data_IF_430735321041
#
_entry.id   IF_430735321041
#
_cell.length_a   1.000
_cell.length_b   1.000
_cell.length_c   1.000
_cell.angle_alpha   90.00
_cell.angle_beta   90.00
_cell.angle_gamma   90.00
#
_symmetry.space_group_name_H-M   'P 1'
#
loop_
_entity.id
_entity.type
_entity.pdbx_description
1 polymer ?
#
# COMPACT_ATOMS: atom_id res chain seq x y z
N UNK A 1 -1.92 -12.83 -19.28
CA UNK A 1 -2.30 -12.76 -18.15
C UNK A 1 -3.80 -11.97 -17.69
N UNK A 2 -4.47 -13.13 -17.65
CA UNK A 2 -5.58 -12.22 -16.97
C UNK A 2 -6.18 -11.61 -15.94
N UNK A 3 -6.27 -10.40 -16.54
CA UNK A 3 -6.91 -9.06 -15.74
C UNK A 3 -7.74 -9.99 -14.10
N UNK A 4 -7.46 -9.32 -12.74
CA UNK A 4 -7.79 -10.06 -11.59
C UNK A 4 -8.86 -9.44 -11.52
N UNK A 5 -9.86 -10.41 -11.84
CA UNK A 5 -11.19 -10.10 -11.18
C UNK A 5 -11.64 -11.07 -10.43
N UNK A 6 -10.77 -11.38 -9.30
CA UNK A 6 -11.16 -11.78 -7.67
C UNK A 6 -11.80 -10.99 -6.73
N UNK A 7 -12.43 -11.44 -6.12
CA UNK A 7 -12.73 -10.75 -4.45
C UNK A 7 -11.28 -10.10 -3.67
N UNK A 8 -11.71 -9.43 -2.88
CA UNK A 8 -10.21 -8.97 -2.24
C UNK A 8 -9.58 -9.76 -1.84
N UNK A 9 -8.36 -9.55 -2.76
CA UNK A 9 -7.13 -10.17 -2.63
C UNK A 9 -6.79 -10.86 -0.97
N UNK A 10 -6.65 -12.03 -0.83
CA UNK A 10 -6.22 -12.46 0.56
C UNK A 10 -4.93 -13.74 0.25
N UNK A 11 -4.95 -14.32 -1.47
CA UNK A 11 -3.78 -15.18 -1.50
C UNK A 11 -2.57 -14.18 -1.23
N UNK A 12 -2.14 -12.95 -1.73
CA UNK A 12 -1.01 -12.37 -1.17
C UNK A 12 -0.64 -12.25 -0.03
N UNK A 13 0.35 -12.98 0.61
CA UNK A 13 0.96 -13.72 1.71
C UNK A 13 1.21 -12.56 2.67
N UNK A 14 1.42 -11.07 2.29
CA UNK A 14 1.61 -10.19 3.31
C UNK A 14 0.15 -9.21 2.88
N UNK A 15 -0.86 -9.50 2.15
CA UNK A 15 -2.36 -8.84 2.59
C UNK A 15 -2.98 -9.82 3.66
N UNK A 16 -2.48 -11.06 3.94
CA UNK A 16 -3.54 -11.66 4.79
C UNK A 16 -3.90 -11.23 5.90
N UNK A 17 -5.08 -10.78 6.27
CA UNK A 17 -4.60 -10.35 8.04
C UNK A 17 -4.17 -11.90 8.96
N UNK A 18 -3.42 -11.49 9.80
CA UNK A 18 -2.56 -12.05 10.68
C UNK A 18 -3.43 -13.12 11.50
N UNK A 19 -4.67 -13.99 11.18
CA UNK A 19 -5.38 -14.07 12.44
C UNK A 19 -4.16 -14.95 13.40
N UNK A 20 -4.36 -14.52 15.00
CA UNK A 20 -3.80 -15.26 15.95
C UNK A 20 -4.40 -16.52 15.96
N UNK A 21 -3.63 -17.89 15.29
CA UNK A 21 -4.44 -19.16 15.87
C UNK A 21 -4.86 -18.84 17.60
N UNK A 22 -6.23 -19.14 17.46
CA UNK A 22 -6.95 -19.81 18.66
C UNK A 22 -6.59 -20.65 19.05
N UNK A 23 -5.79 -21.20 20.40
CA UNK A 23 -5.48 -22.41 20.95
C UNK A 23 -6.67 -23.14 20.84
N UNK A 24 -6.42 -24.42 19.92
CA UNK A 24 -7.48 -25.31 19.99
C UNK A 24 -7.93 -25.88 21.05
N UNK A 25 -9.46 -26.00 20.85
CA UNK A 25 -10.03 -26.33 22.28
C UNK A 25 -9.98 -27.89 22.72
N UNK A 26 -9.25 -28.16 23.17
CA UNK A 26 -9.27 -29.67 23.64
C UNK A 26 -11.09 -30.33 23.98
N UNK A 27 -10.80 -31.12 22.78
CA UNK A 27 -11.80 -32.31 22.58
C UNK A 27 -11.58 -33.19 23.71
N UNK A 28 -12.53 -33.20 24.77
CA UNK A 28 -11.90 -34.32 25.71
C UNK A 28 -13.26 -35.52 25.55
N UNK A 29 -12.38 -36.87 25.51
CA UNK A 29 -13.09 -38.05 25.17
C UNK A 29 -13.15 -38.82 27.47
N UNK A 30 -14.27 -38.91 27.43
CA UNK A 30 -14.59 -38.95 29.22
C UNK A 30 -14.68 -40.50 29.34
N UNK A 31 -14.28 -41.03 30.74
CA UNK A 31 -14.06 -41.92 31.38
C UNK A 31 -14.48 -41.78 33.03
N UNK A 32 -15.33 -41.50 33.29
CA UNK A 32 -15.98 -42.34 35.13
C UNK A 32 -15.07 -41.46 36.03
N UNK A 33 -15.86 -40.92 37.21
CA UNK A 33 -15.72 -41.22 38.11
C UNK A 33 -15.10 -40.84 39.55
N UNK A 34 -15.02 -39.59 39.59
CA UNK A 34 -15.70 -39.62 41.55
C UNK A 34 -15.42 -38.02 41.95
N UNK A 35 -16.67 -37.32 42.23
CA UNK A 35 -16.89 -36.14 42.94
C UNK A 35 -17.84 -35.99 44.15
N UNK A 36 -17.59 -35.44 45.13
CA UNK A 36 -18.39 -34.42 45.33
C UNK A 36 -17.07 -33.26 46.08
N UNK A 37 -16.94 -31.94 46.08
CA UNK A 37 -17.06 -30.82 46.58
C UNK A 37 -15.91 -30.43 47.52
N UNK A 38 -16.09 -29.02 48.17
CA UNK A 38 -14.90 -28.24 46.85
C UNK A 38 -14.39 -27.12 47.77
N UNK A 39 -12.78 -26.64 47.80
CA UNK A 39 -11.91 -26.14 48.20
C UNK A 39 -11.65 -24.53 47.44
N UNK A 40 -12.35 -23.27 47.54
CA UNK A 40 -12.25 -22.39 47.45
C UNK A 40 -11.10 -22.02 47.48
N UNK A 41 -10.19 -21.57 46.75
CA UNK A 41 -9.15 -20.93 46.94
C UNK A 41 -8.51 -19.77 46.59
N UNK A 42 -9.24 -18.64 47.49
CA UNK A 42 -9.40 -16.89 46.59
C UNK A 42 -7.65 -16.26 46.51
N UNK A 43 -7.86 -15.69 45.75
CA UNK A 43 -6.76 -14.60 45.62
C UNK A 43 -5.49 -14.90 44.62
N UNK A 44 -5.30 -13.73 43.23
CA UNK A 44 -5.14 -12.44 43.93
C UNK A 44 -5.66 -11.49 42.87
N UNK A 45 -6.71 -10.50 43.02
CA UNK A 45 -7.00 -9.81 42.63
C UNK A 45 -5.95 -8.52 42.44
N UNK A 46 -5.62 -8.25 41.29
CA UNK A 46 -4.86 -6.64 40.87
C UNK A 46 -5.64 -5.40 41.83
N UNK A 47 -4.80 -5.37 43.07
CA UNK A 47 -5.70 -3.91 43.21
C UNK A 47 -4.33 -3.32 43.26
N UNK A 48 -5.17 -2.12 42.78
CA UNK A 48 -5.16 -0.49 42.22
C UNK A 48 -4.97 -0.15 43.66
N UNK A 49 -4.06 0.08 44.55
CA UNK A 49 -4.51 1.06 45.27
C UNK A 49 -4.09 2.54 45.37
N UNK A 50 -4.19 4.08 45.41
CA UNK A 50 -3.64 5.00 44.94
C UNK A 50 -2.61 5.34 46.33
N UNK A 51 -1.19 5.50 45.76
CA UNK A 51 -0.29 6.35 46.06
C UNK A 51 -0.35 8.12 46.30
N UNK A 52 -0.76 8.41 47.62
CA UNK A 52 -0.47 10.00 47.34
C UNK A 52 0.89 10.53 47.97
N UNK A 53 1.57 11.43 47.13
CA UNK A 53 2.53 12.58 47.47
C UNK A 53 4.11 11.81 47.95
N UNK A 54 4.44 11.83 46.88
CA UNK A 54 6.39 11.94 46.95
C UNK A 54 6.91 12.96 45.97
N UNK A 55 7.08 14.27 46.47
CA UNK A 55 7.60 15.66 45.47
C UNK A 55 9.10 14.71 44.96
N UNK A 56 9.63 14.90 43.69
CA UNK A 56 10.39 14.03 43.30
C UNK A 56 10.88 15.37 41.95
N UNK A 57 11.33 16.28 42.10
CA UNK A 57 11.03 17.33 40.63
C UNK A 57 12.31 16.48 39.28
N UNK A 58 11.51 15.66 38.81
CA UNK A 58 12.43 15.79 37.09
C UNK A 58 11.77 16.32 36.23
N UNK A 59 13.11 16.84 35.36
CA UNK A 59 12.26 18.31 34.48
C UNK A 59 11.67 17.77 33.43
N UNK A 60 10.41 18.39 33.51
CA UNK A 60 9.31 18.27 32.26
C UNK A 60 9.70 18.37 30.99
N UNK A 61 10.01 16.92 30.25
CA UNK A 61 9.98 17.39 28.89
C UNK A 61 8.52 18.08 28.29
N UNK A 62 8.25 18.63 27.29
CA UNK A 62 7.38 19.12 27.13
C UNK A 62 6.71 18.29 26.10
N UNK A 63 5.44 17.65 26.03
CA UNK A 63 5.23 16.91 25.47
C UNK A 63 4.37 17.41 23.57
N UNK A 64 5.74 17.10 23.12
CA UNK A 64 5.15 17.78 21.86
C UNK A 64 3.89 16.81 20.97
N UNK A 65 2.97 17.89 21.23
CA UNK A 65 1.20 17.80 20.54
C UNK A 65 1.60 17.67 19.42
N UNK A 66 1.91 16.25 18.43
CA UNK A 66 2.00 16.26 17.05
C UNK A 66 1.09 16.96 16.40
N UNK A 67 0.86 17.78 16.26
CA UNK A 67 -0.51 18.09 15.27
C UNK A 67 -0.98 16.68 14.76
N UNK A 68 -2.00 16.36 14.33
CA UNK A 68 -2.41 15.50 13.43
C UNK A 68 -2.58 16.31 11.89
N UNK A 69 -2.10 15.49 11.14
CA UNK A 69 -1.82 16.42 9.71
C UNK A 69 -3.69 16.23 9.50
N UNK A 70 -3.83 17.52 9.02
CA UNK A 70 -4.81 17.99 8.53
C UNK A 70 -5.36 17.14 7.42
N UNK A 71 -6.68 16.13 7.51
CA UNK A 71 -7.24 15.82 6.76
C UNK A 71 -7.93 16.58 5.47
N UNK A 72 -6.81 16.79 4.28
CA UNK A 72 -7.60 17.58 3.26
C UNK A 72 -9.45 16.85 2.96
N UNK A 73 -9.92 17.71 3.18
CA UNK A 73 -11.54 17.50 2.24
C UNK A 73 -11.19 17.45 1.05
N UNK A 74 -11.73 16.75 0.45
CA UNK A 74 -11.86 16.57 -1.33
C UNK A 74 -12.59 17.51 -1.67
N UNK A 75 -13.42 18.10 -0.94
CA UNK A 75 -14.11 19.48 -1.73
C UNK A 75 -13.12 20.77 -1.95
N UNK A 76 -12.13 20.43 -0.71
CA UNK A 76 -11.12 21.52 -0.42
C UNK A 76 -10.23 21.37 -1.65
N UNK A 77 -9.74 20.35 -2.48
CA UNK A 77 -8.74 20.63 -3.23
C UNK A 77 -9.16 21.54 -5.27
N UNK A 78 -8.42 21.90 -5.07
CA UNK A 78 -8.21 22.92 -6.31
C UNK A 78 -9.25 22.54 -7.35
N UNK A 79 -9.25 21.03 -7.90
CA UNK A 79 -9.88 20.55 -8.72
C UNK A 79 -10.35 19.37 -8.75
N UNK A 80 -11.48 18.97 -8.35
CA UNK A 80 -12.34 17.94 -7.91
C UNK A 80 -12.15 16.61 -9.56
N UNK A 81 -12.50 15.67 -8.88
CA UNK A 81 -11.73 14.36 -9.58
C UNK A 81 -13.10 13.10 -9.17
N UNK A 82 -13.55 12.77 -10.04
CA UNK A 82 -14.80 11.76 -9.64
C UNK A 82 -13.92 10.16 -8.73
N UNK A 83 -14.96 9.71 -8.30
CA UNK A 83 -14.74 8.80 -7.04
C UNK A 83 -14.64 7.46 -7.54
N UNK A 84 -13.98 6.21 -7.32
CA UNK A 84 -13.77 5.16 -8.23
C UNK A 84 -15.30 4.35 -7.93
N UNK A 85 -16.37 4.99 -7.31
CA UNK A 85 -17.88 4.46 -7.46
C UNK A 85 -18.71 5.04 -8.52
N UNK A 86 -17.66 6.37 -9.15
CA UNK A 86 -18.28 6.78 -10.73
C UNK A 86 -17.56 6.63 -11.74
N UNK A 87 -16.62 6.14 -11.29
CA UNK A 87 -15.68 6.08 -12.97
C UNK A 87 -15.40 4.32 -13.00
N UNK A 88 -15.80 3.63 -13.71
CA UNK A 88 -14.95 1.97 -13.96
C UNK A 88 -13.89 1.79 -15.11
N UNK A 89 -13.98 2.97 -16.36
CA UNK A 89 -12.60 2.99 -16.91
C UNK A 89 -11.86 4.07 -17.19
N UNK A 90 -10.82 4.24 -16.96
CA UNK A 90 -9.51 5.54 -17.07
C UNK A 90 -9.62 5.30 -18.57
N UNK A 91 -9.35 6.55 -19.23
CA UNK A 91 -8.93 6.24 -20.54
C UNK A 91 -9.73 7.97 -20.96
N UNK A 92 -9.76 8.55 -22.12
CA UNK A 92 -9.87 9.64 -22.25
C UNK A 92 -10.86 10.89 -22.29
N UNK A 93 -11.68 9.86 -22.03
CA UNK A 93 -13.28 10.65 -21.65
C UNK A 93 -13.01 10.75 -19.97
N UNK A 94 -12.90 9.66 -19.24
CA UNK A 94 -12.44 10.16 -17.43
C UNK A 94 -11.08 9.49 -17.50
N UNK A 95 -10.30 10.49 -17.67
CA UNK A 95 -9.14 10.01 -17.39
C UNK A 95 -8.20 10.37 -15.82
N UNK A 96 -9.52 10.73 -15.04
CA UNK A 96 -8.81 10.76 -13.65
C UNK A 96 -9.85 10.24 -12.62
N UNK A 97 -9.36 9.49 -11.73
CA UNK A 97 -10.20 9.51 -10.54
C UNK A 97 -9.42 9.74 -9.29
N UNK A 98 -10.15 10.05 -8.09
CA UNK A 98 -9.45 10.35 -7.09
C UNK A 98 -10.21 9.51 -6.04
N UNK A 99 -9.25 8.46 -5.04
CA UNK A 99 -9.31 8.20 -4.06
C UNK A 99 -9.82 8.91 -3.10
N UNK A 100 -10.69 8.39 -1.89
CA UNK A 100 -11.04 9.11 -0.92
C UNK A 100 -9.82 8.75 0.95
N UNK A 101 -10.43 9.29 1.96
CA UNK A 101 -8.93 9.11 2.59
C UNK A 101 -9.51 7.73 3.05
N UNK A 102 -10.25 7.05 2.83
CA UNK A 102 -9.95 5.53 3.22
C UNK A 102 -9.85 4.93 2.21
N UNK A 103 -9.79 4.86 1.55
CA UNK A 103 -9.30 4.36 0.16
C UNK A 103 -8.06 4.34 -0.08
N UNK A 104 -7.63 5.51 0.17
CA UNK A 104 -6.10 6.08 0.36
C UNK A 104 -5.26 5.48 1.09
N UNK A 105 -5.91 5.04 2.38
CA UNK A 105 -5.07 4.41 3.59
C UNK A 105 -5.03 3.06 4.03
N UNK A 106 -6.10 2.65 3.46
CA UNK A 106 -6.14 1.01 3.93
C UNK A 106 -5.53 0.16 3.32
N UNK A 107 -4.54 -1.13 3.42
CA UNK A 107 -4.52 -2.06 3.20
C UNK A 107 -3.21 -1.50 1.92
N UNK A 108 -3.31 -2.19 0.83
CA UNK A 108 -2.58 -1.79 -0.42
C UNK A 108 -3.37 -1.66 -1.86
N UNK A 109 -2.71 -1.09 -2.34
CA UNK A 109 -3.73 -0.87 -3.65
C UNK A 109 -2.56 -1.90 -4.85
N UNK A 110 -3.45 -2.59 -5.54
CA UNK A 110 -3.39 -3.63 -6.33
C UNK A 110 -3.18 -3.11 -7.97
N UNK A 111 -2.57 -3.42 -8.44
CA UNK A 111 -2.63 -2.76 -10.18
C UNK A 111 -1.76 -4.05 -10.89
N UNK A 112 -3.32 -4.92 -11.32
CA UNK A 112 -2.87 -5.73 -11.92
C UNK A 112 -2.73 -5.67 -13.90
N UNK A 113 -1.93 -6.43 -14.59
CA UNK A 113 -1.37 -6.38 -15.73
C UNK A 113 -0.47 -5.68 -16.19
N UNK A 114 0.38 -4.85 -15.21
CA UNK A 114 1.61 -3.72 -15.17
C UNK A 114 3.00 -4.89 -15.02
N UNK A 115 3.48 -4.66 -16.10
CA UNK A 115 4.92 -5.30 -16.90
C UNK A 115 5.98 -4.59 -16.08
N UNK A 116 5.63 -3.25 -16.10
CA UNK A 116 7.00 -2.36 -15.25
C UNK A 116 5.86 -1.07 -14.25
N UNK A 117 6.50 -0.98 -13.25
CA UNK A 117 6.08 -0.57 -11.93
C UNK A 117 7.61 0.43 -11.57
N UNK A 118 7.45 1.52 -11.76
CA UNK A 118 8.54 3.13 -11.04
C UNK A 118 7.55 3.79 -10.22
N UNK A 119 8.46 4.39 -9.36
CA UNK A 119 8.18 5.17 -8.36
C UNK A 119 9.20 6.33 -7.90
N UNK A 120 8.47 6.99 -7.21
CA UNK A 120 9.44 8.20 -6.60
C UNK A 120 9.11 8.39 -5.18
N UNK A 121 9.90 8.33 -4.20
CA UNK A 121 9.61 8.58 -2.64
C UNK A 121 9.43 10.53 -2.32
N UNK A 122 9.17 10.49 -1.56
CA UNK A 122 8.88 11.87 -1.19
C UNK A 122 10.48 12.82 -1.12
N UNK A 123 11.44 11.84 -0.86
CA UNK A 123 12.79 12.17 -0.94
C UNK A 123 13.65 12.03 -2.62
N UNK A 124 12.29 11.98 -3.27
CA UNK A 124 12.91 12.06 -4.67
C UNK A 124 13.62 10.73 -5.11
N UNK A 125 13.75 9.95 -4.18
CA UNK A 125 14.81 8.69 -4.65
C UNK A 125 13.49 7.86 -5.81
N UNK A 126 14.28 7.38 -6.28
CA UNK A 126 13.33 6.58 -7.89
C UNK A 126 13.92 5.42 -8.05
N UNK A 127 13.13 4.51 -8.10
CA UNK A 127 13.38 2.96 -8.35
C UNK A 127 12.05 2.36 -9.56
N UNK A 128 12.67 1.15 -10.18
CA UNK A 128 11.58 0.37 -10.62
C UNK A 128 11.94 -1.09 -10.48
N UNK A 129 10.75 -1.53 -10.44
CA UNK A 129 11.06 -3.13 -10.84
C UNK A 129 9.47 -3.57 -11.77
N UNK A 130 10.80 -5.18 -12.91
CA UNK A 130 9.60 -5.61 -13.90
C UNK A 130 9.00 -6.77 -13.36
N UNK A 131 7.49 -6.83 -13.39
CA UNK A 131 7.00 -7.95 -13.78
C UNK A 131 7.86 -9.67 -13.50
N UNK A 132 9.07 -9.43 -14.15
CA UNK A 132 9.85 -10.62 -14.25
C UNK A 132 11.05 -10.59 -13.37
N UNK A 133 10.87 -9.35 -12.11
CA UNK A 133 11.45 -9.27 -10.87
C UNK A 133 12.61 -8.30 -11.57
N UNK A 134 13.25 -7.81 -12.76
CA UNK A 134 14.40 -6.75 -12.79
C UNK A 134 14.32 -5.99 -12.03
N UNK A 135 14.96 -5.37 -11.28
CA UNK A 135 15.33 -4.47 -10.20
C UNK A 135 15.74 -3.12 -11.10
N UNK A 136 15.96 -1.80 -11.03
CA UNK A 136 16.66 -0.48 -11.35
C UNK A 136 16.52 0.72 -10.29
N UNK A 137 17.52 0.96 -9.99
CA UNK A 137 17.06 2.64 -9.42
C UNK A 137 17.51 1.87 -7.70
N UNK A 138 16.94 2.83 -6.94
CA UNK A 138 16.76 2.39 -5.76
C UNK A 138 15.50 2.00 -5.11
N UNK A 139 15.55 0.89 -4.40
CA UNK A 139 14.46 0.59 -3.70
C UNK A 139 13.77 1.20 -2.82
N UNK A 140 12.64 1.15 -2.24
CA UNK A 140 12.17 1.81 -0.88
C UNK A 140 11.70 1.18 -0.43
N UNK A 141 11.91 0.76 0.79
CA UNK A 141 10.88 0.04 1.86
C UNK A 141 10.10 0.72 2.71
N UNK A 142 9.13 0.47 3.34
CA UNK A 142 8.16 0.88 4.24
C UNK A 142 9.01 0.32 5.96
N UNK A 143 8.78 0.56 6.91
CA UNK A 143 9.33 0.30 8.15
C UNK A 143 9.19 -1.08 8.66
N UNK A 144 8.41 -2.09 7.96
CA UNK A 144 8.46 -3.13 8.14
C UNK A 144 9.15 -3.67 6.99
N UNK A 145 10.00 -3.46 6.49
CA UNK A 145 10.41 -3.99 4.92
C UNK A 145 9.92 -4.71 4.06
N UNK A 146 8.27 -3.74 3.73
CA UNK A 146 7.78 -4.58 2.79
C UNK A 146 8.36 -3.16 1.47
N UNK A 147 7.80 -3.80 0.39
CA UNK A 147 8.40 -2.47 -0.59
C UNK A 147 6.96 -1.25 -0.90
N UNK A 148 7.78 -0.12 -0.70
CA UNK A 148 6.37 0.73 -0.68
C UNK A 148 5.78 0.85 -2.09
N UNK A 149 6.32 0.50 -3.16
CA UNK A 149 5.59 0.04 -4.37
C UNK A 149 7.19 -1.34 -5.04
N UNK A 150 5.89 -2.24 -5.45
CA UNK A 150 6.75 -3.03 -6.19
C UNK A 150 5.92 -4.48 -6.19
N UNK A 151 6.50 -5.66 -6.67
CA UNK A 151 5.12 -6.70 -7.29
C UNK A 151 5.80 -7.81 -6.20
N UNK A 152 4.33 -8.54 -6.26
CA UNK A 152 4.05 -9.79 -5.69
C UNK A 152 3.52 -10.95 -6.90
N UNK A 153 3.88 -11.56 -7.37
CA UNK A 153 3.64 -12.56 -8.35
C UNK A 153 4.00 -11.43 -9.53
N UNK A 154 2.45 -11.38 -10.26
CA UNK A 154 2.51 -10.71 -11.23
C UNK A 154 1.73 -9.36 -11.10
N UNK A 155 1.16 -9.24 -10.59
CA UNK A 155 0.49 -7.57 -9.46
C UNK A 155 1.48 -6.49 -8.91
N UNK A 156 1.81 -5.75 -9.35
CA UNK A 156 2.19 -4.78 -8.88
C UNK A 156 1.50 -3.93 -8.21
N UNK A 157 2.13 -3.43 -6.74
CA UNK A 157 1.69 -3.81 -5.26
C UNK A 157 1.78 -2.14 -4.80
N UNK A 158 1.09 -1.33 -4.12
CA UNK A 158 1.55 -0.01 -3.69
C UNK A 158 0.88 -0.04 -2.05
N UNK A 159 1.80 0.11 -1.12
CA UNK A 159 1.97 0.25 0.34
C UNK A 159 0.96 1.25 0.74
N UNK A 160 -0.23 1.08 0.99
CA UNK A 160 -1.18 2.53 0.89
C UNK A 160 -0.81 2.87 2.53
N UNK A 161 -0.49 2.07 3.67
CA UNK A 161 -0.29 2.79 5.22
C UNK A 161 0.89 3.46 5.17
N UNK A 162 1.84 3.62 4.31
CA UNK A 162 2.80 4.10 4.27
C UNK A 162 2.90 5.48 3.24
N UNK A 163 1.85 5.55 2.62
CA UNK A 163 1.54 6.80 1.26
C UNK A 163 2.28 8.11 1.46
N UNK A 164 2.33 8.85 2.73
CA UNK A 164 2.86 9.91 3.00
C UNK A 164 4.48 9.95 2.29
N UNK A 165 5.33 8.36 2.13
CA UNK A 165 6.74 8.13 1.70
C UNK A 165 6.65 7.66 0.35
N UNK A 166 5.51 8.25 -0.78
CA UNK A 166 5.47 7.81 -1.89
C UNK A 166 5.21 9.55 -2.61
N UNK A 167 5.71 10.13 -3.16
CA UNK A 167 5.70 10.99 -3.96
C UNK A 167 4.80 10.71 -5.09
N UNK A 168 4.76 9.91 -6.02
CA UNK A 168 3.89 9.45 -7.58
C UNK A 168 4.76 7.81 -7.37
N UNK A 169 4.15 7.32 -8.63
CA UNK A 169 4.13 6.13 -8.91
C UNK A 169 3.73 6.12 -10.83
N UNK A 170 4.64 5.48 -11.78
CA UNK A 170 3.46 4.66 -13.13
C UNK A 170 3.82 3.78 -12.97
N UNK A 171 2.69 2.82 -13.99
CA UNK A 171 2.13 1.61 -14.57
C UNK A 171 2.57 1.38 -15.62
N UNK A 172 2.89 0.15 -16.52
CA UNK A 172 3.16 0.30 -18.21
C UNK A 172 2.57 -0.92 -17.72
N UNK A 173 1.65 -1.38 -18.80
CA UNK A 173 1.12 -2.25 -19.49
C UNK A 173 1.40 -2.75 -21.15
N UNK A 174 2.69 -3.67 -21.06
CA UNK A 174 3.14 -3.64 -22.45
C UNK A 174 2.49 -5.33 -23.54
N UNK A 175 1.84 -5.72 -22.35
CA UNK A 175 1.17 -7.41 -22.57
C UNK A 175 -0.06 -6.80 -23.59
N UNK A 176 -1.12 -7.52 -23.86
CA UNK A 176 -2.29 -7.56 -24.97
C UNK A 176 -3.50 -7.35 -23.16
N UNK A 177 -2.95 -7.27 -22.37
CA UNK A 177 -4.53 -6.81 -20.84
C UNK A 177 -3.60 -5.23 -20.72
N UNK A 178 -4.90 -4.44 -20.10
CA UNK A 178 -5.10 -3.43 -19.67
C UNK A 178 -4.63 -3.39 -18.05
N UNK A 179 -4.66 -2.35 -17.70
CA UNK A 179 -3.98 -2.25 -16.10
C UNK A 179 -5.34 -1.81 -15.45
N UNK A 180 -5.40 -2.86 -14.42
CA UNK A 180 -6.69 -2.92 -13.31
C UNK A 180 -6.36 -2.92 -12.11
N UNK A 181 -6.84 -1.64 -11.74
CA UNK A 181 -6.94 -1.36 -10.17
C UNK A 181 -7.79 -2.01 -8.82
N UNK A 182 -7.24 -2.65 -8.02
CA UNK A 182 -7.84 -3.34 -6.88
C UNK A 182 -7.48 -2.31 -5.45
N UNK A 183 -8.80 -2.06 -5.16
CA UNK A 183 -8.41 -1.73 -3.26
C UNK A 183 -8.90 -2.65 -2.44
N UNK A 184 -8.97 -2.20 -1.37
CA UNK A 184 -9.10 -2.99 0.05
C UNK A 184 -10.30 -4.23 -0.01
N UNK A 185 -11.78 -3.63 -0.40
CA UNK A 185 -13.29 -3.46 -0.12
C UNK A 185 -13.85 -4.07 -1.40
N UNK A 186 -12.67 -4.69 -2.29
CA UNK A 186 -12.82 -5.09 -3.44
C UNK A 186 -13.46 -4.31 -5.14
N UNK A 187 -13.29 -3.04 -4.49
CA UNK A 187 -13.92 -2.24 -6.03
C UNK A 187 -12.71 -2.13 -6.88
N UNK A 188 -13.17 -2.25 -8.14
CA UNK A 188 -11.94 -1.92 -9.19
C UNK A 188 -12.12 -0.90 -10.20
N UNK A 189 -11.33 -0.58 -11.16
CA UNK A 189 -11.21 0.49 -11.90
C UNK A 189 -10.13 -0.46 -12.87
N UNK A 190 -10.38 -0.05 -14.36
CA UNK A 190 -9.63 -0.76 -15.30
C UNK A 190 -8.89 0.63 -16.38
N UNK A 191 -7.86 0.96 -17.00
CA UNK A 191 -7.65 1.43 -17.96
C UNK A 191 -8.11 1.05 -19.23
N UNK A 192 -8.78 1.70 -20.16
CA UNK A 192 -8.94 1.47 -21.21
C UNK A 192 -7.57 1.44 -22.18
N UNK A 193 -7.97 0.42 -23.36
CA UNK A 193 -7.02 0.13 -24.00
C UNK A 193 -5.89 0.64 -25.05
N UNK A 194 -6.76 1.77 -25.02
CA UNK A 194 -5.89 2.44 -26.38
C UNK A 194 -6.30 1.71 -27.78
N UNK A 195 -5.42 2.49 -28.74
CA UNK A 195 -6.02 1.94 -30.44
C UNK A 195 -4.50 1.33 -30.74
N UNK A 196 -3.98 1.06 -31.77
CA UNK A 196 -2.82 0.55 -32.53
C UNK A 196 -1.67 1.12 -32.02
N UNK A 197 -1.74 2.56 -31.89
CA UNK A 197 -0.44 3.37 -32.04
C UNK A 197 -0.61 4.20 -30.27
N UNK A 198 -1.52 3.72 -30.04
CA UNK A 198 -1.83 4.44 -28.37
C UNK A 198 -1.97 3.38 -27.08
N UNK A 199 -1.38 3.41 -26.49
CA UNK A 199 -1.38 2.65 -24.94
C UNK A 199 -1.74 3.74 -23.74
N UNK A 200 -2.52 3.33 -22.83
CA UNK A 200 -2.72 4.02 -21.69
C UNK A 200 -1.60 3.48 -20.64
N UNK A 201 -1.42 4.09 -19.47
CA UNK A 201 -0.33 4.13 -18.92
C UNK A 201 -1.31 4.52 -17.53
N UNK A 202 -0.62 4.12 -16.02
CA UNK A 202 -1.28 4.42 -15.22
C UNK A 202 0.06 5.33 -14.16
N UNK A 203 -0.84 6.44 -14.09
CA UNK A 203 -0.07 7.12 -13.16
C UNK A 203 -0.69 7.46 -12.00
N UNK A 204 -0.05 7.32 -11.03
CA UNK A 204 -0.11 7.58 -9.36
C UNK A 204 0.11 8.52 -8.80
N UNK A 205 -0.66 9.81 -8.01
CA UNK A 205 -0.07 10.91 -8.12
C UNK A 205 -0.50 10.90 -6.40
N UNK A 206 0.36 11.28 -5.52
CA UNK A 206 -0.18 11.66 -3.74
C UNK A 206 -0.83 12.81 -4.00
N UNK A 207 -1.58 13.14 -3.48
CA UNK A 207 -2.57 14.26 -3.42
C UNK A 207 -2.71 15.08 -2.02
N UNK A 208 -1.47 15.80 -1.27
CA UNK A 208 -2.07 15.40 0.65
C UNK A 208 -2.16 14.33 0.92
N UNK A 209 -3.34 13.45 1.52
CA UNK A 209 -3.10 11.94 1.98
C UNK A 209 -4.07 11.16 1.43
N UNK A 210 -4.40 11.71 0.04
CA UNK A 210 -5.24 10.82 -0.90
C UNK A 210 -4.32 10.77 -2.14
N UNK A 211 -4.89 9.64 -3.11
CA UNK A 211 -4.67 9.35 -3.98
C UNK A 211 -5.25 9.53 -5.21
N UNK A 212 -4.58 10.14 -5.88
CA UNK A 212 -5.36 10.00 -7.57
C UNK A 212 -4.66 8.91 -8.67
N UNK A 213 -5.42 8.72 -9.07
CA UNK A 213 -5.48 7.60 -10.36
C UNK A 213 -5.57 8.39 -11.30
N UNK A 214 -4.79 8.49 -12.64
CA UNK A 214 -4.68 9.26 -13.84
C UNK A 214 -3.60 8.30 -15.37
N UNK A 215 -4.88 7.75 -16.12
CA UNK A 215 -4.55 6.90 -16.95
C UNK A 215 -4.14 8.57 -18.49
N UNK A 216 -3.26 8.02 -18.59
CA UNK A 216 -2.20 9.23 -19.86
C UNK A 216 -2.04 8.39 -21.24
N UNK A 217 -2.32 8.82 -21.88
CA UNK A 217 -2.26 8.08 -23.56
C UNK A 217 -0.48 8.24 -23.93
N UNK A 218 0.24 7.33 -24.13
CA UNK A 218 1.80 7.36 -24.61
C UNK A 218 1.67 6.58 -25.79
N UNK A 219 2.13 6.34 -26.93
CA UNK A 219 2.84 5.86 -28.38
C UNK A 219 3.10 4.10 -27.47
N UNK A 220 2.39 3.59 -28.20
CA UNK A 220 2.54 2.15 -27.65
C UNK A 220 3.78 1.52 -28.26
N UNK A 221 4.75 2.19 -29.06
CA UNK A 221 5.90 1.80 -29.63
C UNK A 221 7.01 2.70 -29.00
N UNK A 222 6.58 3.77 -28.55
CA UNK A 222 8.02 4.41 -27.28
C UNK A 222 8.56 3.24 -26.52
N UNK A 223 9.75 3.64 -26.30
CA UNK A 223 10.53 2.81 -25.15
C UNK A 223 10.57 2.88 -23.78
N UNK A 224 10.36 2.04 -23.19
CA UNK A 224 10.28 1.83 -21.55
C UNK A 224 10.99 3.80 -20.63
N UNK A 225 12.26 4.06 -21.28
CA UNK A 225 13.36 4.84 -20.89
C UNK A 225 12.55 5.96 -22.16
N UNK A 226 12.16 6.24 -22.96
CA UNK A 226 11.33 7.36 -23.66
C UNK A 226 10.22 7.73 -22.57
N UNK A 227 9.57 6.59 -22.01
CA UNK A 227 8.11 7.09 -21.32
C UNK A 227 8.38 7.67 -19.91
N UNK A 228 9.65 6.84 -19.43
CA UNK A 228 10.38 7.89 -17.92
C UNK A 228 10.58 9.02 -18.30
N UNK A 229 11.36 8.82 -19.39
CA UNK A 229 12.00 10.41 -19.34
C UNK A 229 10.53 11.49 -20.11
N UNK A 230 9.43 11.10 -20.83
CA UNK A 230 8.27 12.14 -20.77
C UNK A 230 7.55 11.88 -19.51
N UNK A 231 7.34 11.59 -18.60
CA UNK A 231 7.13 11.76 -17.64
C UNK A 231 8.13 11.98 -16.41
N UNK A 232 9.42 12.81 -16.51
CA UNK A 232 10.43 13.24 -15.84
C UNK A 232 10.84 12.33 -14.61
N UNK A 233 10.78 11.26 -15.04
CA UNK A 233 12.10 9.56 -14.04
C UNK A 233 13.04 10.05 -14.58
N UNK A 234 14.00 9.82 -13.78
CA UNK A 234 14.89 9.78 -13.42
C UNK A 234 15.82 8.49 -12.44
N UNK A 235 16.18 7.40 -13.00
CA UNK A 235 16.45 5.97 -11.86
C UNK A 235 17.52 6.49 -10.84
N UNK A 236 17.09 6.66 -9.56
CA UNK A 236 18.19 6.83 -8.80
C UNK A 236 19.27 6.06 -8.69
N UNK A 237 20.61 5.96 -9.09
CA UNK A 237 21.79 4.83 -9.34
C UNK A 237 22.03 4.03 -7.87
N UNK A 238 21.23 2.42 -8.44
CA UNK A 238 21.34 1.79 -6.96
C UNK A 238 23.06 1.97 -6.18
N UNK A 239 22.96 2.13 -5.41
CA UNK A 239 24.08 2.44 -4.10
C UNK A 239 24.00 1.54 -2.78
N UNK A 240 24.52 0.08 -3.30
CA UNK A 240 25.01 -0.88 -2.74
C UNK A 240 25.49 -0.64 -1.28
N UNK A 241 24.88 -0.29 -0.34
CA UNK A 241 26.07 -0.28 0.78
C UNK A 241 26.99 -0.82 0.79
N UNK A 242 28.03 -0.29 0.91
CA UNK A 242 29.31 -0.73 1.06
C UNK A 242 29.44 -1.96 2.13
N UNK A 243 29.88 -2.63 1.58
CA UNK A 243 30.02 -3.65 3.18
C UNK A 243 30.98 -3.28 3.68
N UNK A 244 31.18 -3.39 4.99
CA UNK A 244 32.15 -2.74 6.05
C UNK A 244 33.10 -3.78 5.96
N UNK A 245 33.97 -3.59 5.19
CA UNK A 245 35.31 -4.23 4.99
C UNK A 245 35.47 -4.72 6.57
N UNK A 246 35.43 -5.74 7.40
CA UNK A 246 36.23 -6.01 8.75
C UNK A 246 37.61 -6.27 8.50
N UNK A 247 38.08 -5.81 9.03
CA UNK A 247 40.07 -5.98 8.55
C UNK A 247 40.15 -7.38 9.68
#
# INVERSE_FOLDING_TARGET
MALNSSPVRTDIGFLRRRVKPAAPAAVARDAAATEPEPRRAASAGLSLAPATTGTAASPARPASVATAPATVSPDSLPFPAPTIDEVRELGENEPVLRLNARESAVGSLIVSGADLAVWEDADRVTGSESAAGDTAGTPVTTAGNRPLVGFDEADAIVSLRHLQRLRRALFIARGPHTLGVQIFDGSTVTTARGDDSRMFILCLLRVGNLVELRAEPVDRTASDEAILSQFGFTLTPHVATRESRSR
#
